data_IF_818510247947
#
_entry.id   IF_818510247947
#
_cell.length_a   1.000
_cell.length_b   1.000
_cell.length_c   1.000
_cell.angle_alpha   90.00
_cell.angle_beta   90.00
_cell.angle_gamma   90.00
#
_symmetry.space_group_name_H-M   'P 1'
#
loop_
_entity.id
_entity.type
_entity.pdbx_description
1 polymer ?
#
# COMPACT_ATOMS: atom_id res chain seq x y z
N UNK A 1 23.97 -13.36 1.09
CA UNK A 1 23.67 -14.28 -0.24
C UNK A 1 23.21 -13.98 -1.65
N UNK A 2 22.07 -12.99 -1.77
CA UNK A 2 21.20 -12.27 -2.42
C UNK A 2 21.98 -11.58 -3.45
N UNK A 3 22.99 -10.33 -2.82
CA UNK A 3 23.85 -9.90 -3.65
C UNK A 3 24.82 -10.85 -4.63
N UNK A 4 25.23 -12.05 -4.16
CA UNK A 4 26.33 -12.97 -4.79
C UNK A 4 25.65 -13.32 -5.46
N UNK A 5 24.03 -14.27 -5.67
CA UNK A 5 23.18 -14.72 -6.72
C UNK A 5 22.84 -13.85 -7.57
N UNK A 6 22.33 -12.98 -7.21
CA UNK A 6 21.68 -11.54 -8.02
C UNK A 6 22.95 -11.06 -9.18
N UNK A 7 23.90 -10.83 -9.01
CA UNK A 7 25.06 -10.62 -9.84
C UNK A 7 24.99 -11.59 -10.86
N UNK A 8 24.90 -12.56 -10.72
CA UNK A 8 25.34 -13.76 -11.32
C UNK A 8 24.33 -14.00 -12.90
N UNK A 9 23.01 -13.12 -12.08
CA UNK A 9 21.97 -13.49 -13.38
C UNK A 9 21.54 -12.53 -14.32
N UNK A 10 21.56 -13.05 -15.65
CA UNK A 10 21.38 -12.39 -16.60
C UNK A 10 19.61 -11.85 -16.61
N UNK A 11 19.01 -11.80 -16.63
CA UNK A 11 17.54 -10.95 -16.27
C UNK A 11 17.10 -11.31 -14.52
N UNK A 12 16.94 -10.19 -14.06
CA UNK A 12 16.22 -9.98 -13.02
C UNK A 12 14.82 -8.87 -13.55
N UNK A 13 13.84 -9.69 -12.73
CA UNK A 13 12.30 -9.39 -12.96
C UNK A 13 11.75 -8.47 -11.18
N UNK A 14 11.57 -7.11 -11.10
CA UNK A 14 10.96 -6.45 -10.31
C UNK A 14 9.86 -6.35 -10.16
N UNK A 15 9.33 -5.59 -8.97
CA UNK A 15 8.09 -5.41 -9.04
C UNK A 15 7.62 -3.67 -8.86
N UNK A 16 8.57 -2.87 -9.46
CA UNK A 16 8.95 -1.09 -9.31
C UNK A 16 10.00 -0.95 -9.98
N UNK A 17 9.84 0.25 -10.45
CA UNK A 17 11.32 0.76 -10.95
C UNK A 17 12.29 1.51 -9.79
N UNK A 18 11.29 1.94 -8.96
CA UNK A 18 11.93 1.94 -7.33
C UNK A 18 12.92 0.49 -7.16
N UNK A 19 12.38 -0.35 -6.84
CA UNK A 19 12.94 -1.57 -6.29
C UNK A 19 13.66 -1.82 -7.60
N UNK A 20 13.68 -1.73 -8.56
CA UNK A 20 14.91 -1.95 -9.79
C UNK A 20 16.14 -0.53 -9.38
N UNK A 21 15.87 0.46 -9.08
CA UNK A 21 16.92 1.06 -9.21
C UNK A 21 17.70 1.26 -7.86
N UNK A 22 16.97 0.73 -6.58
CA UNK A 22 17.50 0.32 -5.39
C UNK A 22 18.04 -0.89 -4.92
N UNK A 23 17.99 -1.86 -5.78
CA UNK A 23 18.52 -3.14 -5.71
C UNK A 23 19.90 -3.23 -7.01
N UNK A 24 19.68 -2.43 -8.05
CA UNK A 24 20.76 -1.97 -8.89
C UNK A 24 21.89 -1.34 -8.34
N UNK A 25 21.47 -0.25 -7.73
CA UNK A 25 22.77 0.38 -7.22
C UNK A 25 23.18 -0.27 -5.78
N UNK A 26 22.61 -0.85 -4.80
CA UNK A 26 22.70 -1.76 -3.62
C UNK A 26 23.52 -3.02 -4.05
N UNK A 27 23.41 -3.76 -4.90
CA UNK A 27 24.20 -4.80 -5.44
C UNK A 27 25.60 -4.72 -6.76
N UNK A 28 25.10 -3.46 -6.91
CA UNK A 28 26.22 -2.99 -8.06
C UNK A 28 25.97 -3.61 -9.66
N UNK A 29 24.40 -4.00 -9.76
CA UNK A 29 23.84 -4.70 -10.95
C UNK A 29 23.84 -3.50 -11.79
N UNK A 30 24.05 -3.56 -13.01
CA UNK A 30 23.88 -2.85 -14.00
C UNK A 30 21.92 -2.98 -14.64
N UNK A 31 21.46 -1.73 -14.59
CA UNK A 31 20.02 -1.53 -15.26
C UNK A 31 19.18 -2.32 -15.79
N UNK A 32 20.21 -2.29 -16.91
CA UNK A 32 20.14 -3.44 -18.34
C UNK A 32 19.22 -5.02 -18.31
N UNK A 33 19.82 -5.34 -16.86
CA UNK A 33 19.52 -6.64 -16.26
C UNK A 33 18.63 -7.13 -15.97
N UNK A 34 17.69 -5.70 -15.51
CA UNK A 34 16.19 -5.74 -15.12
C UNK A 34 15.22 -5.40 -16.07
N UNK A 35 14.07 -5.93 -15.45
CA UNK A 35 12.64 -5.69 -16.22
C UNK A 35 11.72 -5.55 -15.06
N UNK A 36 11.39 -4.82 -15.33
CA UNK A 36 10.15 -4.20 -14.05
C UNK A 36 8.72 -4.49 -15.02
N UNK A 37 8.39 -5.39 -13.77
CA UNK A 37 6.62 -6.02 -13.67
C UNK A 37 6.02 -5.94 -12.87
N UNK A 38 5.06 -4.67 -12.70
CA UNK A 38 4.14 -4.18 -11.89
C UNK A 38 3.20 -5.65 -11.60
N UNK A 39 2.75 -6.27 -10.25
CA UNK A 39 2.15 -6.83 -9.67
C UNK A 39 0.80 -6.69 -10.44
N UNK A 40 -0.54 -7.79 -10.38
CA UNK A 40 -1.88 -7.30 -10.45
C UNK A 40 -2.39 -7.22 -9.28
N UNK A 41 -3.75 -7.08 -9.17
CA UNK A 41 -4.66 -7.10 -8.35
C UNK A 41 -5.72 -8.09 -8.46
N UNK A 42 -6.14 -8.94 -7.69
CA UNK A 42 -7.39 -9.76 -8.02
C UNK A 42 -8.72 -9.36 -7.67
N UNK A 43 -9.44 -8.95 -8.55
CA UNK A 43 -10.58 -8.52 -8.91
C UNK A 43 -11.81 -9.37 -7.85
N UNK A 44 -11.29 -10.69 -7.84
CA UNK A 44 -12.55 -11.41 -7.24
C UNK A 44 -12.71 -10.81 -5.95
N UNK A 45 -11.64 -10.60 -4.94
CA UNK A 45 -11.57 -9.87 -3.65
C UNK A 45 -11.35 -8.75 -3.43
N UNK A 46 -10.80 -7.78 -4.65
CA UNK A 46 -10.70 -6.71 -4.06
C UNK A 46 -11.57 -5.52 -5.66
N UNK A 47 -12.86 -4.92 -5.18
CA UNK A 47 -13.59 -4.21 -6.44
C UNK A 47 -14.74 -3.32 -5.21
N UNK A 48 -15.29 -2.43 -5.81
CA UNK A 48 -15.92 -1.16 -5.57
C UNK A 48 -17.17 -1.68 -4.99
N UNK A 49 -17.58 -2.10 -3.47
CA UNK A 49 -19.06 -2.81 -2.98
C UNK A 49 -20.24 -1.45 -3.15
N UNK A 50 -20.92 -1.38 -3.73
CA UNK A 50 -21.80 -1.05 -3.89
C UNK A 50 -22.63 -0.88 -2.50
N UNK A 51 -22.03 -0.42 -1.49
CA UNK A 51 -22.37 -0.45 0.04
C UNK A 51 -22.93 1.28 0.71
N UNK A 52 -24.70 1.71 0.71
CA UNK A 52 -25.35 2.62 0.82
C UNK A 52 -24.24 3.75 1.46
N UNK A 53 -24.24 4.62 2.14
CA UNK A 53 -23.33 5.70 2.57
C UNK A 53 -22.12 5.33 3.32
N UNK A 54 -20.96 5.59 2.89
CA UNK A 54 -19.79 5.28 4.14
C UNK A 54 -19.75 6.10 5.37
N UNK A 55 -19.75 5.81 6.82
CA UNK A 55 -19.33 6.63 7.35
C UNK A 55 -18.52 7.72 7.04
N UNK A 56 -18.78 9.10 7.35
CA UNK A 56 -17.29 10.43 6.93
C UNK A 56 -16.59 10.18 7.96
N UNK A 57 -16.15 9.35 9.36
CA UNK A 57 -15.26 9.42 10.65
C UNK A 57 -14.38 8.40 10.28
N UNK A 58 -14.91 7.34 9.57
CA UNK A 58 -13.67 5.67 9.50
C UNK A 58 -12.70 5.85 8.65
N UNK A 59 -11.55 5.06 9.54
CA UNK A 59 -10.28 5.03 8.43
C UNK A 59 -9.61 3.63 8.66
N UNK A 60 -9.30 3.11 7.41
CA UNK A 60 -9.02 1.68 7.43
C UNK A 60 -7.06 1.76 7.12
N UNK A 61 -6.46 0.88 7.98
CA UNK A 61 -5.22 0.57 7.70
C UNK A 61 -4.99 -1.34 7.13
N UNK A 62 -4.23 -1.42 6.38
CA UNK A 62 -3.96 -2.92 6.43
C UNK A 62 -2.29 -3.28 6.63
N UNK A 63 -2.25 -3.72 7.91
CA UNK A 63 -1.05 -4.12 8.47
C UNK A 63 -0.54 -5.66 8.63
N UNK A 64 -0.39 -6.24 7.74
CA UNK A 64 -0.36 -7.65 7.54
C UNK A 64 0.83 -8.03 7.93
N UNK A 65 1.77 -6.91 8.80
CA UNK A 65 2.42 -7.19 10.31
C UNK A 65 2.57 -6.41 11.05
N UNK A 66 2.80 -6.65 12.33
CA UNK A 66 3.59 -5.43 13.47
C UNK A 66 4.97 -5.48 12.90
N UNK A 67 5.45 -4.61 12.51
CA UNK A 67 6.58 -4.39 11.96
C UNK A 67 6.80 -3.27 11.93
N UNK A 68 7.98 -2.46 12.54
CA UNK A 68 7.91 -0.73 11.99
C UNK A 68 8.19 -0.45 10.57
N UNK A 69 8.28 -1.17 9.86
CA UNK A 69 8.00 -0.78 8.52
C UNK A 69 7.20 -0.37 8.07
N UNK A 70 5.61 -0.74 8.48
CA UNK A 70 4.97 -1.00 8.15
C UNK A 70 4.05 0.75 8.70
N UNK A 71 4.81 1.39 9.59
CA UNK A 71 4.68 3.03 9.81
C UNK A 71 3.45 2.74 10.79
N UNK A 72 2.97 1.81 11.44
CA UNK A 72 1.19 1.76 11.64
C UNK A 72 1.92 3.22 13.16
N UNK A 73 2.67 3.17 13.83
CA UNK A 73 2.95 3.92 14.84
C UNK A 73 2.79 5.77 14.74
N UNK A 74 3.22 5.83 13.48
CA UNK A 74 2.67 7.35 12.80
C UNK A 74 0.92 7.81 12.37
N UNK A 75 0.03 6.65 12.04
CA UNK A 75 -0.45 6.80 12.33
C UNK A 75 -1.40 7.32 13.01
N UNK A 76 -1.23 5.71 13.98
CA UNK A 76 -1.73 6.32 15.30
C UNK A 76 -1.67 7.42 16.46
N UNK A 77 0.04 8.25 15.82
CA UNK A 77 -0.02 9.62 16.64
C UNK A 77 -0.64 10.11 15.90
N UNK A 78 -1.05 10.23 14.44
CA UNK A 78 -2.24 11.02 13.71
C UNK A 78 -3.33 10.82 14.14
N UNK A 79 -3.83 10.08 14.62
CA UNK A 79 -5.04 10.22 14.79
C UNK A 79 -5.64 10.37 16.12
N UNK A 80 -4.49 10.58 16.78
CA UNK A 80 -4.82 11.10 18.34
C UNK A 80 -4.74 12.32 18.52
N UNK A 81 -4.01 12.79 17.41
CA UNK A 81 -4.13 14.15 17.06
C UNK A 81 -5.87 14.95 16.47
N UNK A 82 -5.81 13.98 15.72
CA UNK A 82 -7.10 14.67 15.28
C UNK A 82 -8.06 14.20 15.99
N UNK A 83 -8.12 13.21 16.97
CA UNK A 83 -9.03 12.99 17.82
C UNK A 83 -9.16 14.23 18.57
N UNK A 84 -8.48 15.13 19.25
CA UNK A 84 -8.74 16.07 19.68
C UNK A 84 -9.40 17.47 19.43
N UNK A 85 -9.88 17.07 17.84
CA UNK A 85 -10.61 18.10 17.47
C UNK A 85 -12.09 17.64 16.69
N UNK A 86 -11.62 16.46 16.25
CA UNK A 86 -13.13 16.14 15.42
C UNK A 86 -13.28 14.30 15.63
N UNK A 87 -14.28 13.77 16.03
CA UNK A 87 -14.40 12.68 15.54
C UNK A 87 -13.64 11.88 14.60
N UNK A 88 -12.97 10.46 14.65
CA UNK A 88 -12.70 9.48 14.13
C UNK A 88 -12.10 7.91 14.33
N UNK A 89 -12.59 7.23 13.80
CA UNK A 89 -12.33 5.70 13.93
C UNK A 89 -11.37 4.96 13.19
N UNK A 90 -10.64 4.26 13.81
CA UNK A 90 -9.42 3.38 12.81
C UNK A 90 -9.66 2.03 12.96
N UNK A 91 -9.76 1.42 12.28
CA UNK A 91 -9.55 -0.13 11.70
C UNK A 91 -8.81 -0.76 11.54
N UNK A 92 -7.58 -1.37 11.93
CA UNK A 92 -6.51 -1.59 11.58
C UNK A 92 -6.63 -3.49 11.45
N UNK A 93 -6.79 -3.71 9.44
CA UNK A 93 -6.31 -4.79 9.28
C UNK A 93 -5.58 -5.53 9.89
N UNK A 94 -5.15 -6.51 11.04
CA UNK A 94 -4.13 -7.53 11.87
C UNK A 94 -4.49 -7.24 13.44
N UNK A 95 -3.61 -7.69 13.73
CA UNK A 95 -3.26 -7.88 15.40
C UNK A 95 -2.00 -7.32 15.50
N UNK A 96 -2.18 -6.81 16.63
CA UNK A 96 -1.07 -5.79 17.55
C UNK A 96 -0.03 -7.26 18.39
N UNK A 97 0.97 -7.24 18.33
CA UNK A 97 1.74 -8.17 19.22
C UNK A 97 1.35 -7.94 20.47
N UNK A 98 1.19 -8.83 21.42
CA UNK A 98 0.97 -8.88 23.03
C UNK A 98 1.94 -8.58 23.54
N UNK A 99 1.50 -7.33 24.35
CA UNK A 99 3.11 -6.47 25.31
C UNK A 99 4.06 -5.77 24.24
N UNK A 100 3.42 -5.10 23.17
CA UNK A 100 4.36 -5.16 22.09
C UNK A 100 4.61 -3.73 21.88
N UNK A 101 5.25 -3.00 20.70
CA UNK A 101 5.11 -1.39 20.55
C UNK A 101 3.88 -1.23 20.65
N UNK A 102 3.06 -1.37 19.48
CA UNK A 102 1.61 -0.62 19.11
C UNK A 102 1.09 -1.05 20.24
N UNK A 103 0.59 -2.05 20.89
CA UNK A 103 -0.32 -2.11 22.40
C UNK A 103 0.32 -1.29 23.19
N UNK A 104 1.19 -1.27 23.41
CA UNK A 104 1.51 0.21 24.44
C UNK A 104 1.68 1.48 23.73
N UNK A 105 1.56 1.80 22.97
CA UNK A 105 1.84 3.05 22.01
C UNK A 105 0.21 3.51 22.15
N UNK A 106 -0.86 2.35 21.87
CA UNK A 106 -2.45 2.82 21.87
C UNK A 106 -2.73 3.07 23.18
N UNK A 107 -2.29 2.14 23.88
CA UNK A 107 -2.65 2.67 25.98
C UNK A 107 -2.19 4.08 26.21
N UNK A 108 -0.72 4.36 25.69
CA UNK A 108 0.07 5.62 25.94
C UNK A 108 -0.70 6.46 25.18
N UNK A 109 -1.28 6.70 24.28
CA UNK A 109 -2.02 7.60 23.59
C UNK A 109 -3.51 7.86 24.01
N UNK A 110 -4.45 6.83 24.98
CA UNK A 110 -5.82 6.64 25.56
C UNK A 110 -6.31 6.44 23.95
N UNK A 111 -6.48 5.92 23.15
CA UNK A 111 -7.25 5.85 21.83
C UNK A 111 -7.61 4.72 21.72
N UNK A 112 -7.75 3.60 22.86
CA UNK A 112 -7.59 2.15 22.44
C UNK A 112 -9.38 2.31 22.06
N UNK A 113 -10.20 2.85 22.66
CA UNK A 113 -11.32 3.16 22.37
C UNK A 113 -12.29 3.21 20.88
N UNK A 114 -11.18 3.91 20.01
CA UNK A 114 -11.51 4.38 18.50
C UNK A 114 -10.20 4.02 17.94
N UNK A 115 -10.10 2.81 18.19
CA UNK A 115 -8.65 2.01 17.44
C UNK A 115 -9.15 0.39 17.65
N UNK A 116 -9.94 -0.02 16.46
CA UNK A 116 -10.42 -1.43 16.79
C UNK A 116 -9.67 -2.32 15.33
N UNK A 117 -8.75 -3.24 16.02
CA UNK A 117 -7.66 -4.40 15.61
C UNK A 117 -8.74 -5.44 14.75
N UNK A 118 -9.29 -6.33 13.68
CA UNK A 118 -9.88 -7.01 13.58
C UNK A 118 -9.30 -8.44 13.68
N UNK A 119 -7.71 -8.65 13.95
CA UNK A 119 -7.07 -9.84 13.57
C UNK A 119 -6.71 -10.25 12.26
N UNK A 120 -6.49 -11.21 11.93
CA UNK A 120 -6.32 -11.74 10.27
C UNK A 120 -7.73 -12.01 9.99
N UNK A 121 -8.37 -11.69 8.95
CA UNK A 121 -9.55 -11.53 8.05
C UNK A 121 -9.27 -12.70 7.15
N UNK A 122 -10.53 -12.80 6.49
CA UNK A 122 -10.30 -13.93 5.12
C UNK A 122 -10.21 -12.72 3.66
N UNK A 123 -9.83 -13.08 2.53
CA UNK A 123 -9.66 -12.46 1.45
C UNK A 123 -10.93 -12.21 0.78
N UNK A 124 -12.13 -12.86 1.21
CA UNK A 124 -13.44 -12.39 0.51
C UNK A 124 -13.95 -11.18 1.54
N UNK A 125 -13.63 -11.05 2.43
CA UNK A 125 -14.06 -10.20 3.24
C UNK A 125 -13.08 -8.45 3.08
N UNK A 126 -12.07 -8.68 2.73
CA UNK A 126 -11.46 -7.39 2.29
C UNK A 126 -12.36 -6.06 1.29
N UNK A 127 -13.11 -6.32 0.43
CA UNK A 127 -13.68 -5.42 -0.20
C UNK A 127 -14.55 -4.64 0.43
N UNK A 128 -15.75 -5.70 1.85
CA UNK A 128 -16.66 -5.36 2.48
C UNK A 128 -15.72 -4.53 3.66
N UNK A 129 -14.54 -4.77 4.31
CA UNK A 129 -14.04 -3.71 5.09
C UNK A 129 -13.79 -2.35 4.59
N UNK A 130 -12.73 -2.31 2.93
CA UNK A 130 -12.61 -1.42 2.87
C UNK A 130 -14.08 -0.39 2.31
N UNK A 131 -14.77 -1.03 2.10
CA UNK A 131 -16.49 0.08 1.12
C UNK A 131 -16.65 0.48 2.72
N UNK A 132 -16.47 -0.05 4.05
CA UNK A 132 -16.79 0.96 4.93
C UNK A 132 -16.40 2.01 5.84
N UNK A 133 -14.94 2.39 5.07
CA UNK A 133 -14.41 3.00 5.41
C UNK A 133 -14.12 4.64 4.80
N UNK A 134 -14.64 5.57 5.24
CA UNK A 134 -14.38 6.64 4.29
C UNK A 134 -12.85 6.90 3.33
N UNK A 135 -11.68 6.41 4.33
CA UNK A 135 -10.85 6.58 4.12
C UNK A 135 -9.52 5.73 4.31
N UNK A 136 -8.63 5.20 3.11
CA UNK A 136 -7.33 4.37 3.49
C UNK A 136 -6.34 5.17 3.76
N UNK A 137 -5.43 4.30 4.50
CA UNK A 137 -4.08 5.22 4.79
C UNK A 137 -3.16 3.89 4.75
N UNK A 138 -2.16 4.40 3.65
CA UNK A 138 -0.81 2.86 3.91
C UNK A 138 0.46 4.02 4.26
N UNK A 139 0.83 4.26 5.69
CA UNK A 139 1.72 4.74 6.63
C UNK A 139 2.92 4.24 6.23
N UNK A 140 3.55 3.45 5.86
CA UNK A 140 4.60 2.42 5.16
C UNK A 140 6.08 3.22 4.98
N UNK A 141 6.93 3.13 6.04
CA UNK A 141 8.26 3.58 5.68
C UNK A 141 8.71 3.02 4.69
N UNK A 142 8.89 1.70 3.93
CA UNK A 142 9.09 1.23 2.96
C UNK A 142 8.04 0.48 2.40
N UNK A 143 7.90 0.03 0.88
CA UNK A 143 7.33 -1.08 0.38
C UNK A 143 8.25 -1.26 -1.07
N UNK A 144 8.49 -2.14 -1.02
CA UNK A 144 9.21 -2.59 -2.60
C UNK A 144 7.92 -2.18 -3.56
N UNK A 145 6.56 -2.81 -3.73
CA UNK A 145 5.37 -2.08 -4.25
C UNK A 145 4.55 -1.17 -3.71
N UNK A 146 3.69 -1.65 -2.83
CA UNK A 146 2.55 -1.45 -2.09
C UNK A 146 1.06 -1.49 -2.45
N UNK A 147 0.93 -3.76 -2.25
CA UNK A 147 0.00 -4.29 -2.81
C UNK A 147 -1.22 -3.42 -1.59
N UNK A 148 -0.84 -2.98 -0.23
CA UNK A 148 -2.46 -2.34 0.51
C UNK A 148 -2.59 -1.40 -0.52
N UNK A 149 -2.00 -0.40 -1.14
CA UNK A 149 -2.45 1.10 -1.94
C UNK A 149 -3.13 0.50 -2.80
N UNK A 150 -2.71 -0.54 -3.56
CA UNK A 150 -3.18 -1.12 -5.04
C UNK A 150 -4.61 -1.44 -4.58
N UNK A 151 -4.99 -2.61 -3.45
CA UNK A 151 -5.98 -2.93 -2.99
C UNK A 151 -7.64 -1.61 -2.24
N UNK A 152 -6.73 -0.91 -1.69
CA UNK A 152 -7.45 0.49 -1.23
C UNK A 152 -8.45 0.75 -2.41
N UNK A 153 -7.47 1.32 -3.74
CA UNK A 153 -7.63 1.42 -4.75
C UNK A 153 -8.54 0.98 -5.63
N UNK A 154 -8.81 0.25 -5.77
CA UNK A 154 -9.12 -1.02 -6.67
C UNK A 154 -11.09 -1.63 -5.70
N UNK A 155 -11.10 -1.17 -4.53
CA UNK A 155 -12.09 -1.05 -3.93
C UNK A 155 -12.65 0.39 -3.82
N UNK A 156 -12.11 1.41 -4.15
CA UNK A 156 -12.65 2.41 -4.70
C UNK A 156 -12.51 3.28 -3.54
N UNK A 157 -11.52 3.14 -2.36
CA UNK A 157 -11.53 4.19 -1.67
C UNK A 157 -10.27 4.81 -1.58
N UNK A 158 -10.90 6.32 -1.23
CA UNK A 158 -9.65 7.64 -1.06
C UNK A 158 -8.62 7.04 -0.32
N UNK A 159 -7.49 7.26 -0.93
CA UNK A 159 -6.31 6.52 -0.39
C UNK A 159 -4.98 8.08 0.18
N UNK A 160 -4.43 7.80 0.96
CA UNK A 160 -3.76 8.59 1.36
C UNK A 160 -2.37 7.60 2.02
N UNK A 161 -1.24 7.67 1.37
CA UNK A 161 0.24 7.06 0.91
C UNK A 161 1.56 7.66 1.62
N UNK A 162 2.17 7.25 2.20
CA UNK A 162 3.39 8.08 2.14
C UNK A 162 4.11 7.98 0.84
N UNK A 163 5.54 9.02 0.84
CA UNK A 163 6.20 8.36 -0.73
C UNK A 163 7.26 7.49 -0.05
N UNK A 164 6.64 6.30 1.00
CA UNK A 164 7.85 5.07 1.23
C UNK A 164 8.42 3.88 0.30
N UNK A 165 9.61 3.80 -0.39
CA UNK A 165 9.64 2.86 -1.49
C UNK A 165 9.34 3.39 -2.92
N UNK A 166 8.37 2.34 -3.18
CA UNK A 166 7.76 2.52 -4.42
C UNK A 166 6.19 2.99 -4.20
N UNK A 167 5.70 3.57 -3.54
CA UNK A 167 4.67 3.51 -3.12
C UNK A 167 3.82 5.27 -3.86
N UNK A 168 5.01 6.34 -4.04
CA UNK A 168 4.69 6.94 -5.10
C UNK A 168 4.63 6.77 -6.31
N UNK A 169 5.45 5.64 -6.84
CA UNK A 169 5.14 5.52 -8.55
C UNK A 169 3.88 4.33 -8.26
N UNK A 170 3.49 3.66 -7.41
CA UNK A 170 2.37 2.90 -7.45
C UNK A 170 1.10 3.67 -7.29
N UNK A 171 0.97 4.55 -6.21
CA UNK A 171 -0.49 5.36 -5.94
C UNK A 171 -0.74 6.64 -7.47
N UNK A 172 0.87 7.36 -7.90
CA UNK A 172 0.38 8.13 -8.66
C UNK A 172 -0.12 9.47 -8.25
N UNK A 173 -1.43 9.96 -8.78
CA UNK A 173 -2.93 10.52 -8.88
C UNK A 173 -3.33 10.31 -7.93
N UNK A 174 -3.63 9.11 -8.16
CA UNK A 174 -4.87 8.50 -7.45
C UNK A 174 -5.07 8.50 -6.02
N UNK A 175 -3.85 9.03 -4.94
CA UNK A 175 -4.24 9.25 -3.69
C UNK A 175 -3.23 10.48 -3.34
N UNK A 176 -3.40 10.66 -1.96
CA UNK A 176 -2.57 12.05 -1.67
C UNK A 176 -1.39 11.73 -1.11
N UNK A 177 -0.35 11.47 -1.58
CA UNK A 177 0.90 11.01 -0.99
C UNK A 177 1.65 12.33 -0.04
N UNK A 178 2.28 11.54 1.16
CA UNK A 178 2.75 12.40 2.10
C UNK A 178 4.30 11.65 2.70
N UNK A 179 4.68 12.05 3.20
CA UNK A 179 6.41 12.16 3.71
C UNK A 179 6.16 10.93 4.83
N UNK A 180 6.77 9.80 4.47
CA UNK A 180 7.21 8.67 5.46
C UNK A 180 7.63 9.38 6.70
N UNK A 181 7.08 8.61 7.85
CA UNK A 181 7.61 8.80 9.43
C UNK A 181 7.03 10.72 9.94
N UNK A 182 5.83 11.26 9.48
CA UNK A 182 5.47 12.02 9.26
C UNK A 182 4.53 12.24 9.71
N UNK A 183 3.61 11.73 11.09
CA UNK A 183 2.57 11.73 12.04
C UNK A 183 1.89 13.36 11.98
N UNK A 184 2.19 14.34 11.44
CA UNK A 184 1.69 15.48 11.35
C UNK A 184 0.86 15.72 9.85
N UNK A 185 1.73 15.41 8.90
CA UNK A 185 1.38 15.59 7.51
C UNK A 185 0.38 14.02 7.38
N UNK A 186 0.41 13.37 7.70
CA UNK A 186 -0.49 11.89 7.78
C UNK A 186 -1.78 12.99 8.56
N UNK A 187 -1.89 13.38 9.95
CA UNK A 187 -3.18 14.07 9.98
C UNK A 187 -3.68 15.30 9.42
N UNK A 188 -3.00 15.98 8.96
CA UNK A 188 -3.28 16.94 8.05
C UNK A 188 -4.07 16.83 7.06
N UNK A 189 -3.20 15.62 6.33
CA UNK A 189 -4.54 14.91 4.73
C UNK A 189 -5.09 14.02 5.12
N UNK A 190 -5.23 13.29 6.19
CA UNK A 190 -6.47 12.65 7.03
C UNK A 190 -7.64 13.78 6.99
N UNK A 191 -7.47 14.72 8.31
CA UNK A 191 -8.16 15.75 8.19
C UNK A 191 -8.77 16.80 7.08
N UNK A 192 -8.17 16.88 5.83
CA UNK A 192 -8.81 17.54 4.64
C UNK A 192 -9.58 16.53 4.23
N UNK A 193 -9.26 15.13 3.55
CA UNK A 193 -9.94 14.26 3.27
C UNK A 193 -11.12 14.18 4.27
N UNK A 194 -11.27 13.93 5.26
CA UNK A 194 -12.39 14.22 6.56
C UNK A 194 -13.52 15.44 6.18
N UNK A 195 -12.88 16.54 6.20
CA UNK A 195 -13.56 17.41 6.00
C UNK A 195 -14.23 18.17 4.48
N UNK A 196 -13.51 17.13 3.50
CA UNK A 196 -13.57 17.36 1.51
C UNK A 196 -14.34 16.38 1.22
N UNK A 197 -15.68 16.20 0.85
CA UNK A 197 -16.42 14.86 0.50
C UNK A 197 -16.34 14.58 -0.91
N UNK A 198 -15.99 15.99 -1.15
CA UNK A 198 -15.39 15.97 -3.19
C UNK A 198 -14.10 15.79 -3.51
N UNK A 199 -13.83 16.09 -3.02
CA UNK A 199 -12.04 15.33 -2.86
C UNK A 199 -12.04 14.01 -2.34
N UNK A 200 -12.63 13.40 -1.62
CA UNK A 200 -12.95 11.87 -1.76
C UNK A 200 -13.31 11.43 -2.78
N UNK A 201 -14.52 11.92 -3.75
CA UNK A 201 -15.09 10.78 -4.63
C UNK A 201 -13.77 11.41 -5.99
N UNK A 202 -13.28 12.19 -5.83
CA UNK A 202 -12.14 12.73 -6.80
C UNK A 202 -11.29 11.35 -6.61
N UNK A 203 -10.23 11.35 -5.15
CA UNK A 203 -9.53 10.56 -5.06
C UNK A 203 -9.37 9.08 -5.67
N UNK A 204 -11.10 8.90 -5.02
CA UNK A 204 -11.52 7.36 -5.01
C UNK A 204 -12.00 6.70 -6.40
N UNK A 205 -12.44 7.89 -7.45
CA UNK A 205 -12.53 7.66 -8.75
C UNK A 205 -10.84 7.53 -9.61
N UNK A 206 -9.89 8.12 -9.06
CA UNK A 206 -8.74 8.56 -9.88
C UNK A 206 -8.28 7.04 -9.18
N UNK A 207 -8.00 7.08 -8.46
CA UNK A 207 -7.07 5.61 -7.30
C UNK A 207 -7.60 4.67 -8.48
N UNK A 208 -9.19 4.73 -8.58
CA UNK A 208 -9.89 2.81 -9.36
C UNK A 208 -9.62 2.93 -10.71
N UNK A 209 -9.36 4.19 -11.73
CA UNK A 209 -8.70 4.18 -12.77
C UNK A 209 -8.06 4.17 -12.87
N UNK A 210 -6.70 4.33 -12.12
CA UNK A 210 -5.32 3.74 -12.01
C UNK A 210 -5.03 2.46 -11.94
N UNK A 211 -5.72 1.85 -10.80
CA UNK A 211 -5.58 0.30 -10.97
C UNK A 211 -6.01 -0.62 -12.30
N UNK A 212 -7.43 -0.22 -12.65
CA UNK A 212 -7.81 -0.92 -14.06
C UNK A 212 -6.73 -0.51 -14.66
N UNK A 213 -6.51 0.56 -15.19
CA UNK A 213 -5.58 0.99 -16.34
C UNK A 213 -4.01 0.10 -15.99
N UNK A 214 -3.36 -0.04 -15.04
CA UNK A 214 -2.04 0.17 -14.87
C UNK A 214 -1.62 -1.57 -14.15
N UNK A 215 -2.42 -2.12 -13.05
CA UNK A 215 -1.91 -2.83 -12.84
C UNK A 215 -3.25 -4.60 -12.71
N UNK A 216 -2.44 -5.10 -13.80
CA UNK A 216 -3.30 -6.30 -13.89
C UNK A 216 -2.21 -7.79 -13.83
N UNK A 217 -2.74 -8.57 -13.61
CA UNK A 217 -2.26 -10.15 -13.54
C UNK A 217 -2.32 -10.85 -14.81
N UNK A 218 -3.16 -10.30 -15.61
CA UNK A 218 -3.04 -10.73 -16.96
C UNK A 218 -1.52 -10.34 -17.74
N UNK A 219 -1.33 -9.12 -17.61
CA UNK A 219 -0.94 -8.34 -17.86
C UNK A 219 0.90 -8.19 -18.07
N UNK A 220 0.70 -8.73 -16.35
CA UNK A 220 2.38 -9.17 -15.56
C UNK A 220 3.01 -10.59 -15.63
N UNK A 221 1.43 -11.51 -16.15
CA UNK A 221 1.81 -12.98 -17.04
C UNK A 221 2.24 -12.47 -18.26
N UNK A 222 2.09 -12.14 -18.99
CA UNK A 222 2.31 -11.88 -20.77
C UNK A 222 3.79 -11.06 -20.64
N UNK A 223 4.15 -10.28 -19.78
CA UNK A 223 5.23 -9.21 -19.55
C UNK A 223 6.27 -10.62 -19.00
N UNK A 224 6.01 -11.44 -17.86
CA UNK A 224 6.94 -12.43 -17.51
C UNK A 224 7.36 -13.34 -18.55
N UNK A 225 6.33 -14.02 -19.29
CA UNK A 225 6.26 -14.83 -20.47
C UNK A 225 7.36 -14.77 -21.84
N UNK A 226 6.68 -12.72 -21.90
CA UNK A 226 8.13 -12.51 -22.71
C UNK A 226 9.80 -12.35 -22.18
N UNK A 227 9.85 -12.60 -21.02
CA UNK A 227 10.90 -12.22 -20.36
C UNK A 227 11.80 -14.00 -20.29
N UNK A 228 10.75 -14.77 -19.99
CA UNK A 228 11.12 -15.97 -20.09
C UNK A 228 11.61 -16.52 -21.61
N UNK A 229 11.15 -16.29 -22.76
CA UNK A 229 11.44 -16.15 -24.15
C UNK A 229 12.58 -15.50 -24.47
N UNK A 230 13.24 -14.00 -24.03
CA UNK A 230 14.21 -13.76 -24.06
C UNK A 230 15.39 -14.53 -23.52
N UNK A 231 15.16 -14.66 -21.91
CA UNK A 231 15.89 -15.37 -21.28
C UNK A 231 16.19 -16.97 -21.72
N UNK A 232 15.32 -17.64 -22.55
CA UNK A 232 15.88 -18.88 -23.20
C UNK A 232 16.47 -18.75 -24.81
N UNK A 233 16.02 -17.53 -25.26
CA UNK A 233 17.02 -17.32 -26.85
C UNK A 233 18.03 -16.86 -26.06
N UNK A 234 18.22 -15.27 -25.56
CA UNK A 234 19.73 -15.84 -24.80
C UNK A 234 20.81 -17.06 -24.85
N UNK A 235 20.25 -18.00 -24.00
CA UNK A 235 20.61 -19.36 -23.39
C UNK A 235 21.25 -20.23 -24.95
N UNK A 236 19.83 -20.31 -26.08
CA UNK A 236 20.89 -20.51 -26.70
C UNK A 236 21.67 -20.21 -27.63
N UNK A 237 21.92 -18.96 -27.62
CA UNK A 237 22.98 -18.19 -28.47
C UNK A 237 24.00 -18.17 -27.76
N UNK A 238 24.70 -18.98 -26.53
CA UNK A 238 26.09 -18.99 -25.84
C UNK A 238 26.29 -20.08 -26.34
N UNK A 239 27.65 -19.81 -26.85
CA UNK A 239 28.54 -21.17 -27.93
C UNK A 239 28.86 -21.91 -26.99
#
# INVERSE_FOLDING_TARGET
>A
MQMKVARGLSHIVTVSEFTKKDIAREFSIDEQKFRVVYNGINKEFFYPVQNGTRPENTIIVTNSADIPLKGLRYLLEAVAEIRKRQSVKLTVIGEPKKNGVIEKLVAKLRIGDIVHFTGRIANEDFAEYYSKAAIAVVPSLYEGFGIPAVEAMACGVPLISTSGGALQEVVGDGGIIVPPADASALAGAITYLLNNPNERKRYAKAGLERVNNVFSWSKAAEEVTNIYWEAIDAYRRLP
#
